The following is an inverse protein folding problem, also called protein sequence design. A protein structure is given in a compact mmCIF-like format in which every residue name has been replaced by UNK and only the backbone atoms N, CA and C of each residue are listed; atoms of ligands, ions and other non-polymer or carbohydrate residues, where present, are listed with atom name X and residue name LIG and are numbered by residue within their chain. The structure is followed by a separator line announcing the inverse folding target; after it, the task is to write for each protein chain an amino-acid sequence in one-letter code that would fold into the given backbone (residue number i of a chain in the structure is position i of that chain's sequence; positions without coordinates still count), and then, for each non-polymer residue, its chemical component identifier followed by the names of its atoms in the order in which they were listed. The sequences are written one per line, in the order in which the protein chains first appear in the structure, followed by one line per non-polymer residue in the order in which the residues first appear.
data_IF_206120398668
#
_entry.id   IF_206120398668
#
_cell.length_a   1.000
_cell.length_b   1.000
_cell.length_c   1.000
_cell.angle_alpha   90.00
_cell.angle_beta   90.00
_cell.angle_gamma   90.00
#
_symmetry.space_group_name_H-M   'P 1'
#
loop_
_entity.id
_entity.type
_entity.pdbx_description
1 polymer ?
#
# COMPACT_ATOMS: atom_id res chain seq x y z
N UNK A 1 7.95 3.18 16.06
CA UNK A 1 6.63 3.50 15.84
C UNK A 1 6.48 3.09 14.78
N UNK A 2 5.38 2.22 14.11
CA UNK A 2 4.53 1.75 12.83
C UNK A 2 4.06 2.76 12.48
N UNK A 3 4.16 2.79 11.14
CA UNK A 3 2.78 4.18 10.50
C UNK A 3 2.24 3.34 9.44
N UNK A 4 0.92 3.17 9.18
CA UNK A 4 0.15 3.10 8.21
C UNK A 4 -0.16 4.11 7.02
N UNK A 5 0.47 4.14 6.41
CA UNK A 5 0.51 4.39 4.47
C UNK A 5 -1.34 3.90 4.00
N UNK A 6 -1.70 4.15 3.80
CA UNK A 6 -3.49 4.10 3.24
C UNK A 6 -3.48 4.58 1.53
N UNK A 7 -3.28 3.39 0.82
CA UNK A 7 -3.33 4.06 -0.60
C UNK A 7 -4.50 3.67 -1.55
N UNK A 8 -5.69 4.71 -1.68
CA UNK A 8 -6.54 4.92 -2.40
C UNK A 8 -6.82 5.25 -4.03
N UNK A 9 -6.69 4.09 -4.49
CA UNK A 9 -6.72 3.82 -5.87
C UNK A 9 -8.50 4.98 -6.41
N UNK A 10 -8.14 5.52 -7.97
CA UNK A 10 -9.07 6.45 -8.43
C UNK A 10 -10.42 5.26 -8.59
N UNK A 11 -11.28 6.04 -8.58
CA UNK A 11 -12.75 5.28 -9.76
C UNK A 11 -12.45 4.49 -10.44
N UNK A 12 -12.72 3.11 -10.39
CA UNK A 12 -13.00 2.56 -11.30
C UNK A 12 -14.27 2.32 -12.46
N UNK A 13 -14.57 3.56 -13.20
CA UNK A 13 -15.94 3.27 -13.34
C UNK A 13 -16.37 4.49 -12.49
N UNK A 14 -17.93 3.84 -12.20
CA UNK A 14 -18.60 3.92 -11.04
C UNK A 14 -18.28 3.13 -10.15
N UNK A 15 -17.30 2.51 -9.70
CA UNK A 15 -16.64 1.89 -8.49
C UNK A 15 -15.59 2.53 -7.71
N UNK A 16 -15.64 2.59 -6.57
CA UNK A 16 -14.51 3.14 -5.85
C UNK A 16 -13.53 2.05 -5.08
N UNK A 17 -12.38 1.34 -5.93
CA UNK A 17 -12.02 0.14 -4.85
C UNK A 17 -11.85 0.29 -3.52
N UNK A 18 -11.27 -0.81 -3.23
CA UNK A 18 -10.81 -0.72 -1.61
C UNK A 18 -9.98 -0.16 -1.40
N UNK A 19 -9.52 0.55 -0.58
CA UNK A 19 -7.64 1.26 -0.09
C UNK A 19 -7.04 -0.19 0.43
N UNK A 20 -5.49 0.31 0.17
CA UNK A 20 -4.58 -0.67 0.15
C UNK A 20 -3.88 0.19 1.71
N UNK A 21 -3.96 -0.49 2.88
CA UNK A 21 -3.38 -0.66 4.08
C UNK A 21 -1.94 -0.99 3.96
N UNK A 22 -0.71 -0.40 4.04
CA UNK A 22 0.51 -0.72 4.38
C UNK A 22 1.33 -0.11 4.83
N UNK A 23 2.20 -1.26 5.73
CA UNK A 23 2.80 -0.79 7.25
C UNK A 23 4.10 -0.47 6.76
N UNK A 24 4.31 1.10 6.35
CA UNK A 24 5.48 1.82 6.28
C UNK A 24 6.82 0.38 6.41
N UNK A 25 7.06 0.10 7.34
CA UNK A 25 7.87 -1.02 7.84
C UNK A 25 8.34 -1.82 7.00
N UNK A 26 7.50 -2.49 6.71
CA UNK A 26 7.77 -3.82 5.93
C UNK A 26 7.24 -4.14 4.72
N UNK A 27 6.25 -2.62 4.11
CA UNK A 27 5.34 -3.27 3.54
C UNK A 27 4.15 -3.92 3.22
N UNK A 28 4.48 -4.76 4.29
CA UNK A 28 2.95 -5.65 4.80
C UNK A 28 1.19 -4.80 4.25
N UNK A 29 0.63 -5.56 3.61
CA UNK A 29 -0.83 -5.01 3.39
C UNK A 29 -1.86 -5.78 4.30
N UNK A 30 -1.84 -4.37 4.96
CA UNK A 30 -3.47 -4.97 5.57
C UNK A 30 -4.55 -5.40 5.86
N UNK A 31 -5.61 -5.87 6.49
CA UNK A 31 -7.09 -6.42 6.00
C UNK A 31 -7.09 -7.76 5.39
N UNK A 32 -5.72 -8.85 5.64
CA UNK A 32 -5.63 -9.88 4.96
C UNK A 32 -6.95 -10.60 4.85
N UNK A 33 -7.83 -10.45 5.98
CA UNK A 33 -9.17 -11.26 6.12
C UNK A 33 -9.93 -10.87 4.71
N UNK A 34 -9.79 -9.96 4.15
CA UNK A 34 -10.64 -9.20 2.96
C UNK A 34 -9.64 -9.39 1.73
N UNK A 35 -8.32 -9.65 1.72
CA UNK A 35 -7.59 -9.54 0.33
C UNK A 35 -6.91 -11.69 0.28
N UNK A 36 -7.10 -12.13 1.30
CA UNK A 36 -6.91 -13.50 1.18
C UNK A 36 -5.51 -13.97 0.86
N UNK A 37 -4.19 -13.37 1.32
CA UNK A 37 -3.03 -13.07 0.70
C UNK A 37 -2.50 -12.88 -0.82
N UNK A 38 -3.50 -12.19 -1.42
CA UNK A 38 -3.19 -11.50 -2.68
C UNK A 38 -3.99 -9.98 -2.89
N UNK A 39 -3.54 -9.08 -2.43
CA UNK A 39 -2.09 -8.78 -2.42
C UNK A 39 -1.58 -8.94 -0.65
N UNK A 40 0.01 -9.40 -0.84
CA UNK A 40 0.32 -9.67 1.00
C UNK A 40 1.08 -8.60 1.01
N UNK A 41 1.94 -8.18 -0.01
CA UNK A 41 3.40 -7.54 0.43
C UNK A 41 3.52 -5.80 -0.78
N UNK A 42 3.82 -4.93 -0.23
CA UNK A 42 3.59 -3.81 -1.49
C UNK A 42 5.45 -3.99 -1.55
N UNK A 43 5.81 -4.24 -3.19
CA UNK A 43 7.09 -3.81 -3.42
C UNK A 43 7.65 -2.52 -3.81
N UNK A 44 6.56 -1.82 -4.02
CA UNK A 44 7.12 -0.56 -5.04
C UNK A 44 5.40 -0.32 -5.67
N UNK A 45 5.91 0.73 -6.46
CA UNK A 45 5.35 1.33 -7.13
C UNK A 45 5.79 1.84 -8.72
N UNK A 46 4.77 1.37 -10.10
CA UNK A 46 5.08 1.82 -11.44
C UNK A 46 5.05 2.86 -12.12
N UNK A 47 4.67 3.18 -13.15
CA UNK A 47 4.19 4.03 -14.19
C UNK A 47 2.85 2.49 -14.64
N UNK A 48 1.78 3.50 -15.01
CA UNK A 48 0.74 2.74 -15.87
C UNK A 48 1.06 1.88 -17.04
N UNK A 49 1.82 2.74 -17.50
CA UNK A 49 2.11 1.88 -18.81
C UNK A 49 3.24 1.52 -18.91
N UNK A 50 4.18 1.11 -18.05
CA UNK A 50 5.41 0.77 -17.41
C UNK A 50 5.15 -0.77 -16.28
N UNK A 51 4.51 -1.30 -16.04
CA UNK A 51 3.73 -1.70 -14.61
C UNK A 51 4.74 -2.71 -14.09
N UNK A 52 5.69 -2.87 -14.65
CA UNK A 52 6.80 -4.03 -14.38
C UNK A 52 8.35 -3.20 -14.02
N UNK A 53 8.50 -1.94 -14.57
CA UNK A 53 9.69 -0.84 -13.95
C UNK A 53 8.98 -0.38 -12.43
N UNK A 54 10.11 -0.80 -11.33
CA UNK A 54 9.78 -0.07 -10.29
C UNK A 54 10.07 1.29 -10.51
N UNK A 55 9.51 2.46 -10.00
CA UNK A 55 9.88 3.86 -10.35
C UNK A 55 9.80 4.41 -8.94
N UNK A 56 9.30 3.87 -8.15
CA UNK A 56 9.18 4.32 -6.54
C UNK A 56 9.33 2.68 -5.61
N UNK A 57 10.22 2.59 -4.64
CA UNK A 57 10.74 1.45 -3.97
C UNK A 57 9.74 1.44 -2.66
N UNK A 58 9.69 0.76 -1.57
CA UNK A 58 8.80 0.72 -0.57
C UNK A 58 9.76 1.48 0.32
N UNK A 59 10.92 1.26 0.36
CA UNK A 59 11.72 2.49 0.98
C UNK A 59 11.65 4.19 0.88
N UNK A 60 11.52 4.16 -0.46
CA UNK A 60 11.19 5.40 -0.99
C UNK A 60 9.99 6.13 -0.20
N UNK A 61 9.01 5.32 -1.04
CA UNK A 61 7.57 5.22 -0.05
C UNK A 61 7.25 5.39 1.26
N UNK A 62 7.94 4.86 1.77
CA UNK A 62 8.24 5.12 3.38
C UNK A 62 8.36 6.68 4.08
N UNK A 63 9.52 7.12 3.22
CA UNK A 63 9.99 8.57 3.15
C UNK A 63 9.09 9.78 2.83
N UNK A 64 8.58 9.23 1.07
CA UNK A 64 7.22 9.89 0.96
C UNK A 64 6.30 9.69 0.54
N UNK A 65 5.45 9.02 1.25
CA UNK A 65 4.29 8.65 0.50
C UNK A 65 3.45 9.11 -0.27
N UNK A 66 3.14 10.43 -0.54
CA UNK A 66 2.57 11.03 -1.58
C UNK A 66 3.04 11.03 -2.85
N UNK A 67 4.34 10.79 -2.97
CA UNK A 67 4.85 10.15 -4.31
C UNK A 67 4.53 9.48 -5.22
N UNK A 68 3.27 8.42 -4.33
CA UNK A 68 3.01 7.24 -4.59
C UNK A 68 1.54 7.32 -5.50
N UNK A 69 0.79 9.04 -5.63
CA UNK A 69 -0.35 9.76 -6.11
C UNK A 69 0.21 9.51 -7.83
N UNK A 70 -0.62 8.70 -8.90
CA UNK A 70 -0.27 8.79 -10.14
C UNK A 70 0.53 7.37 -10.61
N UNK A 71 0.43 6.69 -9.44
CA UNK A 71 1.34 4.98 -10.06
C UNK A 71 0.36 3.98 -9.77
N UNK A 72 0.95 3.11 -10.12
CA UNK A 72 0.08 1.83 -9.94
C UNK A 72 1.27 1.32 -8.31
N UNK A 73 0.39 0.36 -8.11
CA UNK A 73 1.28 -0.76 -6.72
C UNK A 73 1.76 -2.05 -7.29
N UNK A 74 2.90 -2.33 -7.44
CA UNK A 74 2.98 -3.97 -7.31
C UNK A 74 3.18 -4.03 -5.88
N UNK A 75 2.70 -5.84 -6.29
CA UNK A 75 2.37 -6.72 -4.97
C UNK A 75 3.73 -7.69 -5.08
N UNK A 76 3.77 -8.26 -4.17
CA UNK A 76 3.91 -10.06 -3.60
C UNK A 76 2.81 -10.04 -3.16
N UNK A 77 2.17 -11.31 -3.41
CA UNK A 77 1.74 -12.48 -2.96
C UNK A 77 2.58 -12.95 -1.88
N UNK A 78 1.65 -14.02 -1.55
CA UNK A 78 2.03 -14.84 0.36
C UNK A 78 2.68 -16.02 -0.34
N UNK A 79 2.92 -16.44 -1.60
CA UNK A 79 3.54 -17.68 -1.97
C UNK A 79 4.96 -16.98 -3.30
N UNK A 80 5.24 -15.73 -3.05
CA UNK A 80 6.55 -14.88 -3.99
C UNK A 80 6.01 -14.41 -5.49
N UNK A 81 4.75 -14.57 -5.93
CA UNK A 81 4.32 -14.36 -6.92
C UNK A 81 4.26 -12.71 -7.23
N UNK A 82 4.44 -12.24 -8.08
CA UNK A 82 4.52 -10.34 -8.84
C UNK A 82 3.22 -10.23 -9.36
N UNK A 83 2.30 -9.09 -8.68
CA UNK A 83 1.23 -8.57 -9.62
C UNK A 83 0.94 -7.25 -9.56
N UNK A 84 0.65 -6.81 -10.37
CA UNK A 84 -0.09 -5.30 -10.51
C UNK A 84 -1.40 -5.00 -11.39
N UNK A 85 -1.77 -4.37 -11.17
CA UNK A 85 -3.05 -3.67 -11.68
C UNK A 85 -3.00 -2.44 -11.90
N UNK A 86 -2.62 -2.22 -14.02
CA UNK A 86 -2.72 -0.99 -14.30
C UNK A 86 -3.66 -0.35 -14.07
N UNK A 87 -5.03 -0.40 -13.95
CA UNK A 87 -6.24 0.26 -13.40
C UNK A 87 -6.36 1.01 -12.24
N UNK A 88 -5.42 0.31 -10.55
CA UNK A 88 -5.69 0.79 -9.89
C UNK A 88 -4.70 2.24 -9.80
N UNK A 89 -4.60 3.11 -10.41
CA UNK A 89 -3.77 4.13 -10.28
C UNK A 89 -4.61 5.02 -9.04
N UNK A 90 -3.30 5.46 -8.16
CA UNK A 90 -3.39 5.86 -6.58
C UNK A 90 -3.74 7.45 -6.89
N UNK A 91 -5.04 7.44 -6.50
CA UNK A 91 -5.46 9.18 -6.61
C UNK A 91 -4.83 10.09 -5.36
N UNK A 92 -5.00 8.89 -3.82
CA UNK A 92 -4.89 9.59 -3.06
C UNK A 92 -4.31 9.04 -1.67
N UNK A 93 -3.73 9.53 -0.84
CA UNK A 93 -2.86 8.96 0.30
C UNK A 93 -2.94 9.75 1.50
N UNK A 94 -3.26 8.33 2.62
CA UNK A 94 -3.18 8.95 4.06
C UNK A 94 -2.53 8.43 4.99
N UNK A 95 -1.31 8.90 5.67
CA UNK A 95 -0.41 8.67 6.51
C UNK A 95 -1.16 8.49 8.15
N UNK A 96 -0.98 7.33 8.96
CA UNK A 96 -1.60 7.59 10.02
C UNK A 96 -0.04 6.62 11.09
N UNK A 97 0.62 7.18 11.94
CA UNK A 97 1.39 6.95 12.91
C UNK A 97 0.25 6.14 13.60
N UNK A 98 0.98 5.00 14.29
CA UNK A 98 0.56 4.23 15.05
C UNK A 98 1.07 4.40 16.00
N UNK A 99 -0.23 5.11 17.12
CA UNK A 99 0.21 5.23 18.81
C UNK A 99 0.56 3.54 19.21
N UNK A 100 2.09 3.88 20.02
CA UNK A 100 2.06 2.78 20.74
C UNK A 100 1.46 3.25 22.15
N UNK A 101 0.30 1.97 21.94
CA UNK A 101 -0.57 2.77 23.42
C UNK A 101 0.67 2.71 24.90
N UNK A 102 0.96 3.59 24.86
CA UNK A 102 1.49 3.46 26.49
C UNK A 102 0.66 3.83 27.25
N UNK A 103 0.17 2.67 28.30
CA UNK A 103 -0.62 3.00 29.02
C UNK A 103 -1.68 1.73 29.14
N UNK A 104 -2.19 1.24 30.60
CA UNK A 104 -1.45 1.35 31.93
C UNK A 104 -2.04 -0.09 32.71
N UNK A 105 -1.16 -0.03 33.21
CA UNK A 105 -1.59 -1.24 34.61
C UNK A 105 -2.73 -0.22 34.85
N UNK A 106 -4.38 -0.56 35.28
CA UNK A 106 -4.83 -0.21 36.88
C UNK A 106 -4.88 -1.69 37.59
N UNK A 107 -4.81 -1.01 38.88
CA UNK A 107 -4.39 -1.94 40.11
C UNK A 107 -5.62 -2.92 40.31
#
# INVERSE_FOLDING_TARGET
MSKTITLQPDYLGDVLPYPFFIDAGSGLVGRQDFWGGSPYRLVGMAWQDAPFEVVLTMGELAEDPHAAVGLVPVFEDAVGGYSTWTQMVIDSVTVKDDVARVGGEAA
#
